data_IF_395501465793
#
_entry.id   IF_395501465793
#
_cell.length_a   1.000
_cell.length_b   1.000
_cell.length_c   1.000
_cell.angle_alpha   90.00
_cell.angle_beta   90.00
_cell.angle_gamma   90.00
#
_symmetry.space_group_name_H-M   'P 1'
#
loop_
_entity.id
_entity.type
_entity.pdbx_description
1 polymer ?
#
# COMPACT_ATOMS: atom_id res chain seq x y z
N UNK A 1 -17.09 -16.82 58.89
CA UNK A 1 -17.70 -16.96 57.77
C UNK A 1 -17.65 -18.19 57.56
N UNK A 2 -19.57 -18.42 57.38
CA UNK A 2 -19.96 -19.65 57.73
C UNK A 2 -19.56 -20.39 56.45
N UNK A 3 -19.14 -21.32 56.50
CA UNK A 3 -19.14 -22.39 55.04
C UNK A 3 -19.97 -23.10 54.07
N UNK A 4 -21.46 -22.92 55.12
CA UNK A 4 -22.50 -23.05 54.14
C UNK A 4 -23.14 -22.03 53.18
N UNK A 5 -22.41 -21.14 52.81
CA UNK A 5 -22.80 -20.23 51.85
C UNK A 5 -21.79 -20.81 50.25
N UNK A 6 -20.90 -22.05 50.72
CA UNK A 6 -20.48 -22.66 49.44
C UNK A 6 -21.98 -23.39 49.37
N UNK A 7 -22.78 -23.39 49.16
CA UNK A 7 -23.71 -24.28 48.34
C UNK A 7 -22.82 -24.70 47.09
N UNK A 8 -23.11 -25.85 46.26
CA UNK A 8 -22.89 -26.31 44.84
C UNK A 8 -23.88 -25.21 43.73
N UNK A 9 -24.95 -24.37 44.17
CA UNK A 9 -25.47 -23.33 43.55
C UNK A 9 -24.26 -21.98 43.22
N UNK A 10 -23.90 -21.83 44.80
CA UNK A 10 -23.45 -20.41 44.70
C UNK A 10 -22.11 -20.30 43.90
N UNK A 11 -21.71 -21.67 43.78
CA UNK A 11 -20.23 -21.88 43.39
C UNK A 11 -20.41 -21.94 41.81
N UNK A 12 -21.41 -22.79 41.17
CA UNK A 12 -22.36 -22.87 40.07
C UNK A 12 -22.57 -21.54 39.26
N UNK A 13 -23.02 -20.39 39.97
CA UNK A 13 -23.04 -19.21 39.57
C UNK A 13 -21.92 -18.29 39.13
N UNK A 14 -21.12 -18.80 40.55
CA UNK A 14 -19.90 -17.47 40.19
C UNK A 14 -19.43 -18.07 39.19
N UNK A 15 -18.69 -19.17 38.83
CA UNK A 15 -17.96 -19.78 37.61
C UNK A 15 -18.98 -19.22 36.74
N UNK A 16 -20.29 -19.44 35.99
CA UNK A 16 -20.81 -19.32 35.24
C UNK A 16 -20.58 -17.43 34.44
N UNK A 17 -20.63 -16.77 35.84
CA UNK A 17 -20.53 -15.09 35.95
C UNK A 17 -19.02 -15.00 35.49
N UNK A 18 -18.40 -15.64 35.92
CA UNK A 18 -16.69 -14.92 35.76
C UNK A 18 -16.45 -15.28 34.15
N UNK A 19 -17.41 -16.75 33.78
CA UNK A 19 -17.16 -17.39 32.05
C UNK A 19 -17.59 -16.25 31.52
N UNK A 20 -18.89 -15.95 31.51
CA UNK A 20 -19.28 -15.25 30.65
C UNK A 20 -19.21 -13.10 30.81
N UNK A 21 -18.51 -13.38 32.09
CA UNK A 21 -17.66 -11.34 31.99
C UNK A 21 -16.09 -11.91 30.56
N UNK A 22 -15.85 -12.94 30.80
CA UNK A 22 -14.34 -13.19 29.88
C UNK A 22 -14.64 -13.11 28.48
N UNK A 23 -15.70 -13.72 28.17
CA UNK A 23 -16.49 -13.78 27.04
C UNK A 23 -16.74 -12.19 26.25
N UNK A 24 -17.61 -11.98 27.14
CA UNK A 24 -17.96 -10.29 26.75
C UNK A 24 -16.86 -9.40 26.72
N UNK A 25 -15.60 -9.44 27.48
CA UNK A 25 -14.20 -8.53 27.57
C UNK A 25 -13.56 -8.96 26.41
N UNK A 26 -13.18 -10.32 25.77
CA UNK A 26 -12.93 -11.00 24.49
C UNK A 26 -13.98 -10.49 23.76
N UNK A 27 -14.92 -10.28 23.38
CA UNK A 27 -15.90 -9.69 22.51
C UNK A 27 -15.51 -8.32 21.83
N UNK A 28 -15.82 -7.53 23.21
CA UNK A 28 -15.53 -6.21 23.10
C UNK A 28 -14.02 -5.85 22.92
N UNK A 29 -12.87 -6.60 22.73
CA UNK A 29 -11.96 -6.32 22.26
C UNK A 29 -11.55 -6.85 20.92
N UNK A 30 -12.09 -7.88 20.43
CA UNK A 30 -12.58 -8.47 19.33
C UNK A 30 -13.27 -7.24 18.14
N UNK A 31 -14.11 -6.53 18.31
CA UNK A 31 -14.80 -5.54 18.02
C UNK A 31 -14.26 -4.31 18.02
N UNK A 32 -13.14 -3.49 19.16
CA UNK A 32 -12.59 -2.55 18.94
C UNK A 32 -11.53 -2.73 18.24
N UNK A 33 -10.77 -4.03 17.87
CA UNK A 33 -9.57 -4.00 17.32
C UNK A 33 -8.06 -4.17 17.85
N UNK A 34 -8.61 -4.42 19.25
CA UNK A 34 -6.96 -4.19 20.19
C UNK A 34 -6.47 -6.13 19.92
N UNK A 35 -5.02 -6.21 19.94
CA UNK A 35 -4.65 -7.22 19.50
C UNK A 35 -4.86 -8.47 20.57
N UNK A 36 -5.50 -9.57 19.68
CA UNK A 36 -5.70 -10.53 20.44
C UNK A 36 -4.34 -11.21 20.17
N UNK A 37 -4.00 -11.70 22.13
CA UNK A 37 -2.34 -12.26 21.81
C UNK A 37 -2.80 -13.79 21.58
N UNK A 38 -2.59 -14.49 20.86
CA UNK A 38 -2.56 -16.06 20.73
C UNK A 38 -1.54 -16.64 21.92
N UNK A 39 -1.73 -17.90 22.51
CA UNK A 39 -1.52 -18.43 23.00
C UNK A 39 0.40 -18.45 23.11
N UNK A 40 0.67 -17.76 22.25
CA UNK A 40 2.58 -17.24 21.94
C UNK A 40 2.61 -16.52 21.88
N UNK A 41 1.64 -15.39 22.18
CA UNK A 41 2.64 -13.85 22.50
C UNK A 41 2.46 -12.98 21.57
N UNK A 42 2.15 -13.62 19.82
CA UNK A 42 1.83 -12.17 19.04
C UNK A 42 0.41 -11.80 18.83
N UNK A 43 0.48 -11.00 18.43
CA UNK A 43 -0.64 -10.12 18.52
C UNK A 43 -1.59 -10.22 17.44
N UNK A 44 -2.50 -11.15 17.21
CA UNK A 44 -3.40 -11.10 15.79
C UNK A 44 -4.61 -10.32 15.96
N UNK A 45 -4.68 -9.35 15.00
CA UNK A 45 -5.32 -8.50 14.70
C UNK A 45 -6.92 -9.15 13.82
N UNK A 46 -7.77 -8.79 14.58
CA UNK A 46 -9.14 -8.75 14.10
C UNK A 46 -9.12 -8.55 12.26
N UNK A 47 -8.82 -8.68 11.51
CA UNK A 47 -8.55 -8.40 10.11
C UNK A 47 -10.00 -7.48 9.78
N UNK A 48 -10.28 -6.72 10.03
CA UNK A 48 -11.38 -5.95 8.68
C UNK A 48 -10.66 -6.08 7.36
N UNK A 49 -10.82 -7.30 6.74
CA UNK A 49 -10.71 -7.78 5.56
C UNK A 49 -11.28 -6.83 4.48
N UNK A 50 -12.07 -6.62 4.30
CA UNK A 50 -12.80 -5.84 2.85
C UNK A 50 -12.71 -4.62 3.17
N UNK A 51 -13.10 -3.58 3.57
CA UNK A 51 -12.20 -2.47 3.79
C UNK A 51 -10.79 -2.06 3.43
N UNK A 52 -10.03 -2.74 3.66
CA UNK A 52 -8.57 -3.12 3.29
C UNK A 52 -8.08 -3.49 1.93
N UNK A 53 -8.90 -4.48 1.80
CA UNK A 53 -8.72 -5.46 0.91
C UNK A 53 -9.24 -4.04 -0.45
N UNK A 54 -10.55 -3.49 -0.46
CA UNK A 54 -10.86 -2.59 -1.28
C UNK A 54 -10.23 -1.83 -1.54
N UNK A 55 -9.54 -0.77 -0.29
CA UNK A 55 -8.43 0.23 -0.93
C UNK A 55 -7.13 -0.47 -1.38
N UNK A 56 -6.70 -1.69 -1.30
CA UNK A 56 -5.76 -1.92 -2.11
C UNK A 56 -6.15 -1.87 -3.39
N UNK A 57 -7.39 -2.84 -3.96
CA UNK A 57 -7.59 -2.42 -5.01
C UNK A 57 -7.68 -1.25 -5.87
N UNK A 58 -8.11 -0.42 -4.98
CA UNK A 58 -8.14 1.04 -5.82
C UNK A 58 -7.29 1.42 -5.68
N UNK A 59 -5.88 1.49 -4.99
CA UNK A 59 -4.64 1.76 -4.78
C UNK A 59 -3.91 1.32 -5.97
N UNK A 60 -4.05 0.07 -6.12
CA UNK A 60 -3.78 -1.29 -7.54
C UNK A 60 -3.69 -0.49 -8.85
N UNK A 61 -5.10 0.19 -9.27
CA UNK A 61 -5.79 0.66 -10.08
C UNK A 61 -4.72 1.96 -10.64
N UNK A 62 -5.29 2.83 -9.40
CA UNK A 62 -4.13 4.28 -9.56
C UNK A 62 -2.85 4.18 -9.97
N UNK A 63 -1.77 2.83 -9.25
CA UNK A 63 -0.56 2.35 -9.93
C UNK A 63 -0.27 1.91 -10.65
N UNK A 64 -1.39 1.21 -11.50
CA UNK A 64 -1.38 1.27 -12.97
C UNK A 64 -1.66 2.01 -13.82
N UNK A 65 -2.61 2.92 -13.96
CA UNK A 65 -2.74 4.15 -14.32
C UNK A 65 -1.78 5.45 -14.45
N UNK A 66 -0.93 5.41 -13.07
CA UNK A 66 0.36 6.60 -13.14
C UNK A 66 1.23 5.23 -13.91
N UNK A 67 1.40 4.30 -14.18
CA UNK A 67 2.66 3.70 -14.61
C UNK A 67 2.39 4.09 -16.45
N UNK A 68 1.06 4.00 -16.55
CA UNK A 68 0.58 3.83 -18.16
C UNK A 68 1.26 5.55 -18.83
N UNK A 69 1.00 6.61 -17.77
CA UNK A 69 0.96 8.05 -17.82
C UNK A 69 2.53 8.32 -18.30
N UNK A 70 3.01 7.43 -17.34
CA UNK A 70 4.68 7.58 -17.08
C UNK A 70 5.97 6.63 -18.39
N UNK A 71 4.73 5.77 -18.68
CA UNK A 71 5.07 5.24 -20.45
C UNK A 71 5.35 6.43 -21.05
N UNK A 72 3.80 7.00 -21.05
CA UNK A 72 3.15 7.88 -22.53
C UNK A 72 4.89 9.16 -22.19
N UNK A 73 4.59 9.47 -21.13
CA UNK A 73 5.39 10.84 -21.24
C UNK A 73 7.29 10.21 -21.22
N UNK A 74 7.46 8.96 -20.85
CA UNK A 74 8.89 8.23 -21.35
C UNK A 74 8.99 8.33 -22.88
N UNK A 75 8.27 8.15 -24.10
CA UNK A 75 8.21 7.72 -25.23
C UNK A 75 8.16 9.69 -25.67
N UNK A 76 7.63 10.13 -25.14
CA UNK A 76 7.38 11.93 -25.44
C UNK A 76 8.90 11.86 -25.26
N UNK A 77 9.49 11.85 -24.20
CA UNK A 77 10.89 12.53 -23.67
C UNK A 77 11.71 11.62 -24.88
N UNK A 78 11.55 10.58 -24.83
CA UNK A 78 12.73 9.85 -25.96
C UNK A 78 12.27 10.50 -27.37
N UNK A 79 11.63 10.64 -27.68
CA UNK A 79 11.07 11.24 -29.10
C UNK A 79 11.95 12.89 -28.85
N UNK A 80 11.63 13.88 -27.76
CA UNK A 80 12.47 15.11 -27.41
C UNK A 80 14.09 14.67 -27.69
N UNK A 81 14.64 13.60 -27.04
CA UNK A 81 15.76 13.75 -27.58
C UNK A 81 16.53 13.62 -28.57
N UNK A 82 15.41 12.15 -29.34
CA UNK A 82 15.45 12.44 -30.84
C UNK A 82 16.12 13.18 -31.56
N UNK A 83 15.19 13.76 -31.18
CA UNK A 83 14.99 15.57 -31.95
C UNK A 83 15.86 16.28 -31.53
N UNK A 84 16.50 16.56 -30.36
CA UNK A 84 17.54 17.30 -30.43
C UNK A 84 18.72 16.75 -30.63
N UNK A 85 19.10 15.59 -30.45
CA UNK A 85 20.58 14.91 -31.16
C UNK A 85 20.25 15.43 -32.53
N UNK A 86 19.41 14.29 -33.56
CA UNK A 86 19.35 14.85 -34.69
C UNK A 86 19.69 15.69 -35.34
N UNK A 87 18.75 17.24 -34.93
CA UNK A 87 18.90 18.10 -35.20
C UNK A 87 20.32 18.59 -35.12
N UNK A 88 21.07 18.40 -33.87
CA UNK A 88 22.02 19.06 -33.40
C UNK A 88 23.36 19.19 -34.69
N UNK A 89 23.52 17.84 -34.91
CA UNK A 89 24.41 17.06 -35.88
C UNK A 89 23.77 17.22 -37.66
N UNK A 90 22.59 17.77 -37.74
CA UNK A 90 22.32 18.17 -39.11
C UNK A 90 22.60 19.54 -39.37
N UNK A 91 22.37 19.98 -38.07
CA UNK A 91 22.65 21.92 -38.53
C UNK A 91 23.76 21.46 -38.66
N UNK A 92 24.53 21.15 -37.48
CA UNK A 92 26.66 21.34 -37.54
C UNK A 92 27.32 20.96 -38.90
N UNK A 93 26.38 19.75 -39.44
CA UNK A 93 27.28 19.56 -41.08
C UNK A 93 26.51 20.33 -42.05
N UNK A 94 25.50 21.19 -42.00
CA UNK A 94 25.20 22.32 -43.01
C UNK A 94 25.87 23.20 -42.85
N UNK A 95 26.36 23.50 -41.42
CA UNK A 95 27.07 24.59 -41.34
C UNK A 95 28.53 24.32 -42.06
N UNK A 96 29.12 23.43 -42.08
CA UNK A 96 30.44 22.97 -41.92
C UNK A 96 30.34 22.72 -44.07
N UNK A 97 29.35 21.96 -44.49
CA UNK A 97 28.90 22.53 -45.70
C UNK A 97 29.24 23.86 -46.56
N UNK A 98 27.99 24.60 -45.99
CA UNK A 98 28.35 25.90 -46.59
C UNK A 98 29.33 26.75 -46.31
N UNK A 99 30.02 26.49 -45.01
CA UNK A 99 31.71 27.21 -44.67
C UNK A 99 32.59 26.40 -46.20
N UNK A 100 32.55 24.98 -46.35
CA UNK A 100 33.32 24.27 -47.51
C UNK A 100 33.27 25.30 -49.04
N UNK A 101 31.72 25.20 -49.12
CA UNK A 101 31.40 25.91 -50.38
C UNK A 101 31.77 27.43 -50.58
N UNK A 102 31.52 27.81 -49.97
CA UNK A 102 32.16 29.57 -49.57
C UNK A 102 33.66 29.59 -49.47
N UNK A 103 34.35 28.84 -49.06
CA UNK A 103 35.81 28.58 -49.33
C UNK A 103 36.32 28.18 -50.71
N UNK A 104 35.87 27.52 -51.33
CA UNK A 104 35.90 27.48 -52.75
C UNK A 104 35.30 28.53 -53.85
N UNK A 105 34.72 29.18 -53.63
CA UNK A 105 34.29 30.37 -54.34
C UNK A 105 34.70 31.91 -54.50
N UNK A 106 36.20 31.91 -53.42
CA UNK A 106 36.86 32.63 -53.58
C UNK A 106 38.34 32.25 -53.73
#
# INVERSE_FOLDING_TARGET
MDLEILTPAVIGVGVVSISLAWVINTLIRVRHGYPLENSWGKAVYPKKSTENEERVKLLSQENAALRAELGSMKDRLANVERIVTDSGYHLTQEIETLRGTQKGAN
#
